data_IF_592939748715
#
_entry.id   IF_592939748715
#
_cell.length_a   1.000
_cell.length_b   1.000
_cell.length_c   1.000
_cell.angle_alpha   90.00
_cell.angle_beta   90.00
_cell.angle_gamma   90.00
#
_symmetry.space_group_name_H-M   'P 1'
#
loop_
_entity.id
_entity.type
_entity.pdbx_description
1 polymer ?
#
# COMPACT_ATOMS: atom_id res chain seq x y z
N UNK A 1 26.34 -10.26 -38.37
CA UNK A 1 26.51 -11.47 -37.56
C UNK A 1 26.71 -10.95 -36.32
N UNK A 2 25.37 -9.96 -35.22
CA UNK A 2 25.33 -9.98 -34.22
C UNK A 2 24.05 -9.93 -33.03
N UNK A 3 23.10 -10.08 -33.78
CA UNK A 3 22.22 -10.95 -33.19
C UNK A 3 21.67 -12.38 -32.50
N UNK A 4 22.83 -12.93 -32.80
CA UNK A 4 22.87 -14.47 -32.09
C UNK A 4 23.33 -15.00 -30.88
N UNK A 5 23.46 -13.19 -30.65
CA UNK A 5 23.71 -13.11 -28.58
C UNK A 5 22.94 -13.15 -27.37
N UNK A 6 21.78 -13.04 -28.00
CA UNK A 6 20.56 -12.49 -26.87
C UNK A 6 19.49 -13.98 -26.81
N UNK A 7 19.92 -15.23 -26.69
CA UNK A 7 19.02 -16.16 -26.44
C UNK A 7 18.04 -15.66 -25.05
N UNK A 8 17.35 -15.31 -25.02
CA UNK A 8 16.64 -14.83 -23.81
C UNK A 8 15.86 -16.62 -23.93
N UNK A 9 15.77 -16.57 -22.44
CA UNK A 9 15.34 -18.02 -22.46
C UNK A 9 13.98 -17.67 -22.16
N UNK A 10 12.69 -18.57 -23.36
CA UNK A 10 11.20 -18.27 -23.52
C UNK A 10 10.67 -18.09 -21.78
N UNK A 11 11.05 -18.88 -20.86
CA UNK A 11 10.29 -19.02 -19.60
C UNK A 11 10.86 -17.22 -18.99
N UNK A 12 11.92 -16.49 -19.39
CA UNK A 12 11.85 -15.28 -18.75
C UNK A 12 10.64 -14.37 -19.31
N UNK A 13 10.46 -14.41 -20.70
CA UNK A 13 10.11 -13.65 -21.45
C UNK A 13 8.66 -13.31 -20.79
N UNK A 14 7.95 -14.91 -20.78
CA UNK A 14 6.50 -15.30 -19.91
C UNK A 14 6.72 -14.91 -18.57
N UNK A 15 7.58 -15.23 -17.16
CA UNK A 15 7.79 -14.26 -16.36
C UNK A 15 7.44 -12.67 -15.87
N UNK A 16 8.61 -11.93 -16.98
CA UNK A 16 7.92 -10.78 -17.23
C UNK A 16 6.55 -10.07 -17.77
N UNK A 17 6.46 -11.10 -18.37
CA UNK A 17 5.04 -10.62 -19.04
C UNK A 17 3.60 -10.25 -18.27
N UNK A 18 3.94 -12.05 -17.46
CA UNK A 18 3.03 -12.15 -16.52
C UNK A 18 3.52 -11.06 -15.14
N UNK A 19 4.40 -10.70 -15.36
CA UNK A 19 4.27 -9.55 -13.78
C UNK A 19 4.06 -8.64 -14.27
N UNK A 20 4.21 -7.75 -15.81
CA UNK A 20 3.39 -6.74 -16.14
C UNK A 20 1.89 -7.02 -16.18
N UNK A 21 1.62 -7.86 -16.48
CA UNK A 21 0.07 -8.45 -16.98
C UNK A 21 -0.80 -8.26 -15.21
N UNK A 22 0.24 -8.47 -14.15
CA UNK A 22 -0.22 -8.42 -12.95
C UNK A 22 -0.37 -6.98 -12.23
N UNK A 23 0.94 -6.40 -12.91
CA UNK A 23 0.84 -5.00 -11.93
C UNK A 23 -0.07 -4.29 -12.53
N UNK A 24 -0.33 -4.14 -14.08
CA UNK A 24 -1.05 -3.33 -15.03
C UNK A 24 -2.70 -3.78 -15.04
N UNK A 25 -3.25 -4.98 -14.88
CA UNK A 25 -4.27 -5.32 -15.31
C UNK A 25 -5.31 -5.91 -13.95
N UNK A 26 -5.00 -6.67 -13.49
CA UNK A 26 -4.87 -7.45 -12.19
C UNK A 26 -4.66 -6.23 -11.06
N UNK A 27 -3.76 -6.08 -10.51
CA UNK A 27 -4.41 -4.94 -9.85
C UNK A 27 -5.20 -3.93 -9.80
N UNK A 28 -5.36 -3.42 -11.28
CA UNK A 28 -6.41 -2.46 -11.09
C UNK A 28 -8.07 -3.01 -11.15
N UNK A 29 -7.56 -4.48 -11.69
CA UNK A 29 -9.52 -4.82 -11.81
C UNK A 29 -9.84 -5.30 -10.45
N UNK A 30 -8.55 -5.47 -9.35
CA UNK A 30 -8.60 -5.78 -7.94
C UNK A 30 -8.86 -4.78 -7.89
N UNK A 31 -8.33 -3.28 -7.61
CA UNK A 31 -9.11 -2.45 -6.88
C UNK A 31 -10.25 -1.87 -7.14
N UNK A 32 -10.78 -1.96 -8.22
CA UNK A 32 -12.20 -1.67 -9.18
C UNK A 32 -13.05 -2.08 -8.60
N UNK A 33 -12.67 -3.97 -8.76
CA UNK A 33 -13.68 -4.48 -7.82
C UNK A 33 -13.39 -4.80 -6.24
N UNK A 34 -12.47 -4.88 -5.50
CA UNK A 34 -12.09 -5.23 -4.36
C UNK A 34 -12.27 -3.73 -3.33
N UNK A 35 -12.72 -2.57 -3.61
CA UNK A 35 -13.26 -1.43 -2.42
C UNK A 35 -11.73 -1.03 -1.78
N UNK A 36 -12.21 -0.43 -0.67
CA UNK A 36 -11.01 0.39 -0.66
C UNK A 36 -10.20 -0.28 0.96
N UNK A 37 -8.59 0.14 1.01
CA UNK A 37 -8.14 -0.93 1.60
C UNK A 37 -7.39 -0.09 2.55
N UNK A 38 -6.74 -0.67 3.88
CA UNK A 38 -6.42 0.11 4.85
C UNK A 38 -4.74 0.41 4.09
N UNK A 39 -3.79 -0.59 3.60
CA UNK A 39 -2.51 0.01 3.13
C UNK A 39 -2.79 1.13 1.66
N UNK A 40 -3.77 1.54 1.35
CA UNK A 40 -3.85 2.41 0.10
C UNK A 40 -3.97 3.98 0.80
N UNK A 41 -4.98 3.91 2.20
CA UNK A 41 -5.33 5.20 2.86
C UNK A 41 -3.79 5.38 3.64
N UNK A 42 -2.89 4.49 3.91
CA UNK A 42 -1.86 4.30 4.94
C UNK A 42 -0.59 5.71 3.47
N UNK A 43 -0.83 5.43 2.54
CA UNK A 43 0.11 5.71 1.65
C UNK A 43 -0.65 7.44 1.64
N UNK A 44 -1.60 7.81 1.97
CA UNK A 44 -2.08 9.29 2.21
C UNK A 44 -1.28 9.80 3.55
N UNK A 45 -1.43 8.68 4.55
CA UNK A 45 -1.20 8.98 6.41
C UNK A 45 0.86 9.33 5.64
N UNK A 46 1.12 8.25 5.23
CA UNK A 46 2.67 8.06 5.23
C UNK A 46 3.30 9.56 4.35
N UNK A 47 2.20 10.49 3.77
CA UNK A 47 2.54 11.80 3.76
C UNK A 47 3.00 12.53 4.52
N UNK A 48 2.55 12.42 5.81
CA UNK A 48 3.02 13.33 7.05
C UNK A 48 4.43 12.95 7.75
N UNK A 49 5.09 12.30 6.90
CA UNK A 49 6.55 11.80 7.49
C UNK A 49 7.25 12.20 6.55
N UNK A 50 8.31 13.26 6.55
CA UNK A 50 9.30 13.59 5.55
C UNK A 50 9.71 12.33 4.92
N UNK A 51 10.12 11.40 5.45
CA UNK A 51 11.01 10.28 5.25
C UNK A 51 9.80 9.07 4.19
N UNK A 52 8.80 8.64 4.82
CA UNK A 52 8.28 8.02 4.00
C UNK A 52 7.53 8.32 2.70
N UNK A 53 7.07 9.83 3.08
CA UNK A 53 6.89 10.62 1.63
C UNK A 53 7.41 10.36 0.42
N UNK A 54 8.80 10.17 0.54
CA UNK A 54 10.09 9.80 -0.59
C UNK A 54 9.76 8.34 -1.36
N UNK A 55 9.23 7.68 -0.70
CA UNK A 55 9.04 5.97 -1.21
C UNK A 55 8.34 6.37 -1.97
N UNK A 56 8.89 5.28 -2.90
CA UNK A 56 7.75 4.80 -4.11
C UNK A 56 6.43 4.06 -3.83
N UNK A 57 5.36 4.93 -4.81
CA UNK A 57 4.07 4.12 -4.26
C UNK A 57 3.93 2.91 -3.98
N UNK A 58 4.45 1.90 -4.83
CA UNK A 58 4.61 0.56 -4.53
C UNK A 58 5.20 0.41 -3.22
N UNK A 59 6.55 0.78 -2.84
CA UNK A 59 7.24 0.42 -1.88
C UNK A 59 5.91 0.69 -0.23
N UNK A 60 5.29 1.94 -0.58
CA UNK A 60 4.64 2.05 0.72
C UNK A 60 3.34 1.88 0.69
N UNK A 61 2.69 0.74 -0.20
CA UNK A 61 1.60 0.23 -0.15
C UNK A 61 2.00 -1.12 -0.18
N UNK A 62 3.36 -1.71 -0.58
CA UNK A 62 3.76 -3.19 0.07
C UNK A 62 4.31 -2.97 1.52
N UNK A 63 4.54 -1.52 2.49
CA UNK A 63 4.78 -1.92 3.47
C UNK A 63 3.14 -1.26 4.26
N UNK A 64 2.51 -0.91 3.77
CA UNK A 64 1.06 -0.81 4.60
C UNK A 64 0.42 -1.64 4.30
N UNK A 65 0.71 -3.05 3.39
CA UNK A 65 -0.25 -4.33 3.20
C UNK A 65 0.49 -5.23 4.70
N UNK A 66 1.50 -5.01 4.90
CA UNK A 66 1.71 -5.82 6.21
C UNK A 66 1.30 -4.57 7.50
N UNK A 67 1.04 -3.54 7.07
CA UNK A 67 0.51 -2.94 8.56
C UNK A 67 -1.29 -3.28 8.52
N UNK A 68 -1.36 -3.60 7.16
CA UNK A 68 -3.24 -4.05 7.27
C UNK A 68 -3.29 -5.22 7.47
N UNK A 69 -2.19 -6.66 7.28
CA UNK A 69 -2.86 -7.47 7.82
C UNK A 69 -2.74 -7.98 9.61
N UNK A 70 -1.90 -6.93 10.10
CA UNK A 70 -1.51 -7.32 11.71
C UNK A 70 -3.18 -6.26 12.02
N UNK A 71 -3.54 -5.46 11.41
CA UNK A 71 -4.48 -4.33 11.66
C UNK A 71 -6.21 -5.48 11.64
N UNK A 72 -5.89 -6.29 10.49
CA UNK A 72 -6.88 -6.94 10.61
C UNK A 72 -6.82 -8.70 11.80
N UNK A 73 -5.78 -8.30 12.36
CA UNK A 73 -5.58 -9.84 13.06
C UNK A 73 -5.19 -10.84 12.07
N UNK A 74 -4.36 -10.80 11.01
CA UNK A 74 -4.09 -12.13 10.12
C UNK A 74 -3.43 -13.35 10.98
N UNK A 75 -3.75 -14.18 10.93
CA UNK A 75 -2.26 -15.24 11.54
C UNK A 75 -0.79 -14.87 11.50
N UNK A 76 -0.15 -15.05 12.23
CA UNK A 76 1.26 -14.77 12.10
C UNK A 76 1.81 -15.30 11.04
N UNK A 77 1.32 -16.47 10.47
CA UNK A 77 2.51 -17.42 9.62
C UNK A 77 1.91 -16.49 8.30
N UNK A 78 0.66 -15.85 8.03
CA UNK A 78 0.37 -15.19 6.95
C UNK A 78 0.90 -13.74 6.85
N UNK A 79 1.30 -12.96 8.29
CA UNK A 79 2.00 -11.69 7.99
C UNK A 79 3.66 -12.03 8.08
N UNK A 80 4.04 -13.52 8.56
CA UNK A 80 5.56 -13.88 8.53
C UNK A 80 5.68 -14.23 6.98
N UNK A 81 4.90 -14.71 5.99
CA UNK A 81 4.90 -14.75 4.30
C UNK A 81 5.29 -13.97 3.46
N UNK A 82 3.70 -12.87 3.64
CA UNK A 82 3.84 -11.46 3.13
C UNK A 82 5.20 -10.91 3.45
N UNK A 83 5.81 -11.02 4.62
CA UNK A 83 7.09 -10.25 5.08
C UNK A 83 8.05 -10.72 4.42
N UNK A 84 8.21 -12.27 4.24
CA UNK A 84 9.58 -13.01 3.48
C UNK A 84 9.34 -12.46 2.20
N UNK A 85 8.20 -12.80 1.27
CA UNK A 85 8.00 -12.22 -0.01
C UNK A 85 8.10 -10.46 -0.38
N UNK A 86 7.89 -9.82 0.79
CA UNK A 86 8.37 -8.72 0.09
C UNK A 86 9.92 -8.08 0.44
N UNK A 87 10.48 -8.75 1.26
CA UNK A 87 11.93 -8.39 1.46
C UNK A 87 12.66 -9.29 0.40
N UNK A 88 12.05 -10.08 0.06
CA UNK A 88 12.99 -11.15 -1.19
C UNK A 88 12.79 -10.13 -3.08
N UNK A 89 11.71 -9.56 -2.97
CA UNK A 89 11.66 -8.59 -3.66
C UNK A 89 12.30 -6.91 -3.69
N UNK A 90 12.78 -6.87 -2.19
CA UNK A 90 13.78 -5.90 -1.88
C UNK A 90 13.23 -4.43 -1.69
N UNK A 91 11.97 -5.36 -0.78
CA UNK A 91 11.28 -4.19 -0.89
C UNK A 91 11.18 -3.76 0.93
N UNK A 92 10.95 -2.84 1.78
CA UNK A 92 10.97 -2.28 2.62
C UNK A 92 10.10 -3.19 3.88
N UNK A 93 9.94 -3.49 4.63
CA UNK A 93 8.92 -4.53 5.43
C UNK A 93 9.48 -3.93 6.96
N UNK A 94 10.37 -2.71 7.42
CA UNK A 94 10.19 -2.26 8.92
C UNK A 94 10.92 -0.47 8.92
N UNK A 95 10.37 0.19 9.44
CA UNK A 95 10.55 1.50 9.42
C UNK A 95 12.60 1.98 9.22
N UNK A 96 12.80 0.84 10.09
CA UNK A 96 14.54 0.98 10.19
C UNK A 96 14.91 0.63 8.41
N UNK A 97 14.24 -0.25 7.81
CA UNK A 97 14.44 -0.52 6.34
C UNK A 97 14.22 0.79 5.40
N UNK A 98 13.24 1.62 6.13
CA UNK A 98 12.83 2.80 5.09
C UNK A 98 14.15 4.24 6.15
N UNK A 99 14.89 3.90 6.72
CA UNK A 99 16.00 4.96 7.35
C UNK A 99 15.30 5.90 8.52
N UNK A 100 13.81 5.23 8.65
CA UNK A 100 12.87 6.47 9.81
C UNK A 100 13.27 5.57 11.61
N UNK A 101 14.25 6.53 11.60
CA UNK A 101 14.84 6.67 13.47
C UNK A 101 14.22 6.84 14.68
N UNK A 102 13.51 7.91 14.41
CA UNK A 102 12.80 9.12 14.84
C UNK A 102 11.02 9.05 14.46
N UNK A 103 10.43 7.95 15.49
CA UNK A 103 9.08 7.93 15.55
C UNK A 103 8.67 8.23 17.16
N UNK A 104 8.28 9.46 17.02
CA UNK A 104 7.67 9.88 18.39
C UNK A 104 6.36 9.32 18.43
N UNK A 105 5.85 9.48 19.26
CA UNK A 105 4.48 9.26 19.22
C UNK A 105 3.50 9.80 18.50
N UNK A 106 3.60 11.30 18.37
CA UNK A 106 2.60 12.43 18.08
C UNK A 106 3.19 12.07 16.42
N UNK A 107 4.45 11.72 15.95
CA UNK A 107 4.27 11.42 14.63
C UNK A 107 3.83 10.31 13.77
N UNK A 108 3.38 9.50 15.09
CA UNK A 108 3.38 7.85 14.64
C UNK A 108 0.89 8.36 14.78
N UNK A 109 0.84 9.26 15.57
CA UNK A 109 -0.35 9.96 15.82
C UNK A 109 -0.83 10.89 14.57
N UNK A 110 0.24 11.64 13.69
CA UNK A 110 -0.15 12.64 12.93
C UNK A 110 -0.18 11.64 11.67
N UNK A 111 0.55 10.39 11.21
CA UNK A 111 0.07 9.36 10.20
C UNK A 111 -1.09 8.92 10.50
N UNK A 112 -1.24 8.56 11.85
CA UNK A 112 -2.75 7.43 11.68
C UNK A 112 -3.89 8.32 11.90
N UNK A 113 -4.04 9.71 11.82
CA UNK A 113 -4.86 10.86 12.06
C UNK A 113 -5.29 11.12 10.62
N UNK A 114 -4.12 11.30 9.95
CA UNK A 114 -4.35 11.89 8.33
C UNK A 114 -4.72 10.53 7.61
N UNK A 115 -4.18 9.14 7.72
CA UNK A 115 -4.66 7.64 7.21
C UNK A 115 -6.46 7.39 7.74
N UNK A 116 -7.08 7.82 8.75
CA UNK A 116 -8.59 8.28 9.00
C UNK A 116 -8.81 8.99 8.19
N UNK A 117 -8.78 10.26 8.09
CA UNK A 117 -8.61 11.17 7.16
C UNK A 117 -8.96 10.70 5.76
N UNK A 118 -8.48 9.84 5.50
CA UNK A 118 -7.92 9.85 3.97
C UNK A 118 -9.60 9.01 3.83
N UNK A 119 -10.31 10.44 2.82
CA UNK A 119 -11.68 10.42 1.99
C UNK A 119 -11.15 8.61 1.33
N UNK A 120 -12.46 7.83 1.29
CA UNK A 120 -12.59 6.66 -0.04
C UNK A 120 -13.57 7.14 -0.82
N UNK A 121 -13.04 7.51 -2.21
CA UNK A 121 -13.70 8.06 -3.17
C UNK A 121 -15.29 7.65 -3.20
N UNK A 122 -15.75 6.18 -2.31
CA UNK A 122 -17.07 5.80 -2.45
C UNK A 122 -17.68 6.34 -1.46
N UNK A 123 -17.35 7.45 -0.32
CA UNK A 123 -17.87 8.39 0.65
C UNK A 123 -19.00 8.83 0.04
N UNK A 124 -18.75 9.19 -1.18
CA UNK A 124 -20.11 10.49 -1.48
C UNK A 124 -21.62 9.72 -1.68
N UNK A 125 -21.68 8.43 -1.75
CA UNK A 125 -23.27 7.54 -1.91
C UNK A 125 -24.02 7.43 -0.67
N UNK A 126 -23.33 7.79 0.72
CA UNK A 126 -24.28 7.63 1.79
C UNK A 126 -24.04 9.10 2.84
N UNK A 127 -23.32 9.23 2.45
CA UNK A 127 -22.21 10.22 3.82
C UNK A 127 -23.12 11.50 3.98
N UNK A 128 -23.99 12.23 3.11
CA UNK A 128 -24.91 13.87 3.56
C UNK A 128 -26.47 13.57 3.68
N UNK A 129 -26.50 12.61 4.79
CA UNK A 129 -28.00 12.76 5.32
C UNK A 129 -28.09 12.52 7.22
N UNK A 130 -26.87 12.78 7.74
CA UNK A 130 -26.83 12.83 8.86
C UNK A 130 -25.94 13.98 9.42
N UNK A 131 -27.03 15.61 9.41
CA UNK A 131 -26.17 16.71 9.74
C UNK A 131 -26.98 18.00 9.09
N UNK A 132 -28.47 18.14 9.03
CA UNK A 132 -29.05 19.12 9.14
C UNK A 132 -30.55 19.18 10.34
N UNK A 133 -30.07 18.97 11.43
CA UNK A 133 -30.94 19.62 12.70
C UNK A 133 -30.74 20.22 13.72
N UNK A 134 -30.02 21.33 13.64
CA UNK A 134 -29.70 22.14 14.46
C UNK A 134 -30.46 23.10 14.71
N UNK A 135 -31.84 23.32 14.62
CA UNK A 135 -32.31 24.31 15.23
C UNK A 135 -31.81 25.52 16.37
N UNK A 136 -31.65 26.80 16.06
CA UNK A 136 -31.26 27.58 16.74
C UNK A 136 -32.12 28.84 16.56
N UNK A 137 -33.24 29.84 17.29
CA UNK A 137 -33.92 30.58 17.41
C UNK A 137 -33.75 32.11 16.21
#
# INVERSE_FOLDING_TARGET
MLWRRFAIRPCLILAVERSIEASMLLSVLSFESGGPSLSRALTHGFSAHPILTKLLHGEQVGFGTIVQLIAENAADADVCEYIEFTRALGLPTSFAAVAVSDLSEAKLLAIAEKTAAARSPFNHAYGDSAGADDGEA
#
